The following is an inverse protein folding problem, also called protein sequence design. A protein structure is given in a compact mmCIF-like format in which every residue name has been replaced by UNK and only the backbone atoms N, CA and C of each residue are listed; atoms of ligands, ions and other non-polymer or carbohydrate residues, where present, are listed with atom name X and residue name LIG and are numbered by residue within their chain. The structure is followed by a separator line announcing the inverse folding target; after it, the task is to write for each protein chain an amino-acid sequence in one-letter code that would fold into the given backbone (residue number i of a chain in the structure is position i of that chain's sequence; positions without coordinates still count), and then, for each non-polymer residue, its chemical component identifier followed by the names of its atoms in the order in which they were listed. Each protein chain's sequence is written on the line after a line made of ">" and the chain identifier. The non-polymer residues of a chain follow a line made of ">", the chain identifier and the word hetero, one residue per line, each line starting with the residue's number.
data_IF_607339498280
#
_entry.id   IF_607339498280
#
_cell.length_a   1.000
_cell.length_b   1.000
_cell.length_c   1.000
_cell.angle_alpha   90.00
_cell.angle_beta   90.00
_cell.angle_gamma   90.00
#
_symmetry.space_group_name_H-M   'P 1'
#
loop_
_entity.id
_entity.type
_entity.pdbx_description
1 polymer ?
#
# COMPACT_ATOMS: atom_id res chain seq x y z
N UNK A 1 18.29 5.53 -5.69
CA UNK A 1 19.02 6.43 -6.38
C UNK A 1 18.36 7.34 -7.46
N UNK A 2 17.89 6.89 -8.66
CA UNK A 2 17.21 7.55 -9.68
C UNK A 2 16.08 8.14 -9.28
N UNK A 3 15.17 7.26 -8.41
CA UNK A 3 14.21 8.56 -8.16
C UNK A 3 14.31 9.51 -7.46
N UNK A 4 15.13 10.01 -6.98
CA UNK A 4 15.46 11.06 -5.78
C UNK A 4 16.04 12.17 -6.75
N UNK A 5 16.61 11.52 -7.53
CA UNK A 5 16.85 12.56 -8.78
C UNK A 5 15.30 13.30 -9.14
N UNK A 6 15.11 12.40 -9.76
CA UNK A 6 13.90 12.30 -10.84
C UNK A 6 12.90 13.62 -10.03
N UNK A 7 12.96 13.25 -9.08
CA UNK A 7 11.79 13.54 -8.27
C UNK A 7 12.12 15.54 -7.77
N UNK A 8 13.57 15.47 -7.26
CA UNK A 8 14.25 16.69 -7.66
C UNK A 8 14.19 17.49 -8.61
N UNK A 9 14.39 16.80 -10.07
CA UNK A 9 14.32 17.63 -11.01
C UNK A 9 13.00 17.92 -11.06
N UNK A 10 11.80 17.20 -11.31
CA UNK A 10 10.24 17.84 -11.02
C UNK A 10 9.93 18.61 -10.33
N UNK A 11 10.39 18.96 -8.72
CA UNK A 11 10.51 20.10 -7.69
C UNK A 11 11.18 20.97 -8.55
N UNK A 12 12.11 21.11 -9.10
CA UNK A 12 12.99 22.51 -9.36
C UNK A 12 12.28 22.70 -11.41
N UNK A 13 11.39 21.93 -11.94
CA UNK A 13 10.78 22.59 -13.27
C UNK A 13 9.05 23.48 -12.27
N UNK A 14 8.57 22.29 -11.49
CA UNK A 14 7.42 23.34 -10.80
C UNK A 14 7.87 24.52 -10.40
N UNK A 15 9.04 24.65 -9.49
CA UNK A 15 9.66 26.17 -8.67
C UNK A 15 10.24 26.70 -10.08
N UNK A 16 10.31 26.11 -10.60
CA UNK A 16 10.95 27.57 -11.99
C UNK A 16 9.65 27.96 -12.82
N UNK A 17 8.93 26.79 -13.24
CA UNK A 17 7.32 27.53 -13.53
C UNK A 17 6.02 28.04 -12.69
N UNK A 18 6.94 28.41 -11.18
CA UNK A 18 5.93 29.20 -10.25
C UNK A 18 4.48 28.36 -9.98
N UNK A 19 4.68 26.80 -10.29
CA UNK A 19 3.39 26.28 -10.47
C UNK A 19 3.60 24.57 -9.16
N UNK A 20 2.54 24.45 -9.02
CA UNK A 20 2.68 23.16 -8.46
C UNK A 20 2.70 21.77 -9.04
N UNK A 21 3.73 20.90 -9.17
CA UNK A 21 4.06 19.71 -9.97
C UNK A 21 2.45 19.24 -10.46
N UNK A 22 1.72 18.66 -10.14
CA UNK A 22 -0.04 18.34 -10.10
C UNK A 22 -0.41 19.50 -11.80
N UNK A 23 -0.35 20.98 -11.54
CA UNK A 23 -0.71 21.29 -12.48
C UNK A 23 0.32 21.26 -14.01
N UNK A 24 1.90 20.84 -13.70
CA UNK A 24 2.91 20.73 -14.53
C UNK A 24 2.28 19.80 -15.61
N UNK A 25 1.73 18.27 -14.37
CA UNK A 25 1.09 16.65 -14.97
C UNK A 25 -0.32 16.98 -15.99
N UNK A 26 -1.03 18.76 -15.89
CA UNK A 26 -1.82 18.49 -16.39
C UNK A 26 -3.38 19.06 -15.48
N UNK A 27 -2.72 19.76 -14.15
CA UNK A 27 -3.89 20.20 -13.31
C UNK A 27 -4.69 19.09 -12.41
N UNK A 28 -5.95 19.49 -11.54
CA UNK A 28 -6.64 18.64 -10.70
C UNK A 28 -7.66 17.82 -11.50
N UNK A 29 -7.71 16.48 -11.80
CA UNK A 29 -8.75 16.19 -11.72
C UNK A 29 -9.77 15.66 -10.86
N UNK A 30 -8.95 16.26 -9.65
CA UNK A 30 -10.12 15.84 -8.15
C UNK A 30 -9.89 16.83 -7.16
N UNK A 31 -10.00 17.87 -6.31
CA UNK A 31 -9.63 18.60 -4.63
C UNK A 31 -8.41 17.94 -3.99
N UNK A 32 -8.93 16.61 -4.08
CA UNK A 32 -7.54 15.77 -3.00
C UNK A 32 -7.79 14.61 -3.12
N UNK A 33 -6.99 13.42 -2.78
CA UNK A 33 -6.83 12.42 -2.57
C UNK A 33 -7.56 11.29 -1.34
N UNK A 34 -8.65 10.59 -1.91
CA UNK A 34 -9.08 9.72 -1.15
C UNK A 34 -7.68 8.67 -0.72
N UNK A 35 -7.90 9.08 1.55
CA UNK A 35 -7.10 7.84 1.81
C UNK A 35 -7.26 6.51 2.23
N UNK A 36 -6.71 5.54 2.08
CA UNK A 36 -6.91 4.45 3.45
C UNK A 36 -6.05 4.81 4.36
N UNK A 37 -6.54 4.10 5.58
CA UNK A 37 -5.64 3.84 7.15
C UNK A 37 -5.77 2.45 7.24
N UNK A 38 -4.72 2.22 8.40
CA UNK A 38 -4.45 0.62 8.90
C UNK A 38 -5.38 0.31 10.01
N UNK A 39 -6.08 -0.46 10.18
CA UNK A 39 -6.47 -1.00 11.13
C UNK A 39 -5.87 -2.39 11.84
N UNK A 40 -5.84 -2.52 13.07
CA UNK A 40 -5.55 -4.19 13.56
C UNK A 40 -5.66 -4.47 15.03
N UNK A 41 -5.33 -5.42 15.07
CA UNK A 41 -5.70 -6.48 16.38
C UNK A 41 -5.56 -7.61 16.23
N UNK A 42 -5.32 -8.15 17.93
CA UNK A 42 -5.15 -9.77 17.94
C UNK A 42 -6.41 -10.72 17.82
N UNK A 43 -7.65 -9.66 18.15
CA UNK A 43 -8.59 -10.65 17.95
C UNK A 43 -10.01 -9.87 17.09
N UNK A 44 -10.71 -10.03 16.18
CA UNK A 44 -12.00 -9.55 15.61
C UNK A 44 -12.57 -8.41 15.86
N UNK A 45 -12.83 -8.51 17.42
CA UNK A 45 -13.26 -7.18 17.63
C UNK A 45 -12.29 -6.22 18.13
N UNK A 46 -10.74 -6.68 18.55
CA UNK A 46 -9.97 -5.59 18.94
C UNK A 46 -9.73 -5.07 17.33
N UNK A 47 -9.63 -5.31 16.25
CA UNK A 47 -10.15 -5.13 14.95
C UNK A 47 -11.00 -4.18 14.53
N UNK A 48 -12.09 -4.78 14.91
CA UNK A 48 -13.41 -3.91 14.80
C UNK A 48 -13.41 -2.08 15.72
N UNK A 49 -12.96 -2.36 16.90
CA UNK A 49 -12.67 -1.08 17.61
C UNK A 49 -12.08 -0.33 16.73
N UNK A 50 -10.79 -0.37 16.23
CA UNK A 50 -9.52 -0.28 15.25
C UNK A 50 -10.13 0.73 14.11
N UNK A 51 -11.21 -0.21 13.58
CA UNK A 51 -12.17 0.36 12.59
C UNK A 51 -12.49 1.47 12.77
N UNK A 52 -13.49 1.34 13.98
CA UNK A 52 -14.68 2.32 14.41
C UNK A 52 -13.86 3.72 15.00
N UNK A 53 -13.08 3.58 15.42
CA UNK A 53 -11.77 4.63 16.10
C UNK A 53 -11.34 5.73 14.43
N UNK A 54 -11.08 5.06 13.72
CA UNK A 54 -10.58 5.61 12.29
C UNK A 54 -11.64 6.07 11.72
N UNK A 55 -13.10 5.09 11.64
CA UNK A 55 -14.59 5.68 10.70
C UNK A 55 -14.37 7.06 11.45
N UNK A 56 -14.22 7.31 13.13
CA UNK A 56 -14.63 8.57 13.74
C UNK A 56 -13.87 9.59 13.48
N UNK A 57 -12.86 9.34 12.92
CA UNK A 57 -11.47 10.52 12.39
C UNK A 57 -12.10 10.61 10.85
N UNK A 58 -13.36 10.04 10.27
CA UNK A 58 -13.77 10.57 8.97
C UNK A 58 -12.84 9.44 8.09
N UNK A 59 -12.46 8.58 7.93
CA UNK A 59 -12.09 7.65 7.15
C UNK A 59 -12.87 6.52 6.43
N UNK A 60 -12.93 6.37 5.25
CA UNK A 60 -13.86 5.41 4.40
C UNK A 60 -13.54 4.28 3.75
N UNK A 61 -12.27 4.53 3.96
CA UNK A 61 -11.28 3.31 3.51
C UNK A 61 -10.14 2.96 4.66
N UNK A 62 -10.27 1.19 4.72
CA UNK A 62 -9.83 1.12 6.25
C UNK A 62 -8.97 -0.19 5.57
N UNK A 63 -8.10 -0.63 5.38
CA UNK A 63 -6.99 -1.66 5.24
C UNK A 63 -7.11 -2.72 7.18
N UNK A 64 -7.70 -3.98 6.87
CA UNK A 64 -7.57 -4.77 7.87
C UNK A 64 -6.76 -5.78 8.72
N UNK A 65 -6.08 -5.98 9.59
CA UNK A 65 -5.27 -6.98 9.63
C UNK A 65 -5.64 -7.21 11.16
N UNK A 66 -5.26 -8.93 11.08
CA UNK A 66 -5.50 -9.64 12.32
C UNK A 66 -4.33 -10.64 12.66
N UNK A 67 -3.48 -9.45 13.73
CA UNK A 67 -1.93 -10.13 14.20
C UNK A 67 -1.00 -9.94 13.26
N UNK A 68 -1.39 -8.85 12.36
CA UNK A 68 -0.26 -8.57 11.20
C UNK A 68 -0.01 -9.20 9.73
N UNK A 69 1.07 -9.29 9.18
CA UNK A 69 1.36 -10.12 7.87
C UNK A 69 1.54 -11.42 8.31
N UNK A 70 0.61 -12.52 7.93
CA UNK A 70 0.51 -13.95 8.04
C UNK A 70 0.00 -14.09 9.60
N UNK A 71 -0.22 -12.91 10.05
CA UNK A 71 -1.40 -13.25 11.43
C UNK A 71 -0.31 -13.75 12.62
N UNK A 72 -1.10 -14.05 13.75
CA UNK A 72 -0.73 -13.95 14.84
C UNK A 72 -1.49 -15.53 15.46
N UNK A 73 -0.23 -16.64 15.21
CA UNK A 73 -0.53 -18.13 15.53
C UNK A 73 -0.76 -18.42 16.84
N UNK A 74 -1.86 -19.01 17.18
CA UNK A 74 -2.55 -19.55 18.56
C UNK A 74 -1.09 -20.26 19.45
N UNK A 75 -0.42 -21.20 18.85
CA UNK A 75 0.23 -22.26 19.27
C UNK A 75 1.09 -22.41 17.51
N UNK A 76 2.69 -22.32 18.06
CA UNK A 76 3.49 -22.44 16.93
C UNK A 76 4.67 -23.89 17.24
N UNK A 77 4.32 -25.04 16.50
CA UNK A 77 4.48 -26.07 17.21
C UNK A 77 6.22 -26.34 16.01
N UNK A 78 7.11 -26.41 16.59
CA UNK A 78 8.63 -26.13 15.45
C UNK A 78 9.32 -27.13 15.91
N UNK A 79 10.11 -27.76 14.65
CA UNK A 79 10.65 -29.16 15.20
C UNK A 79 12.01 -28.34 16.12
N UNK A 80 12.97 -29.46 16.59
CA UNK A 80 14.14 -29.47 17.53
C UNK A 80 15.40 -28.73 16.53
N UNK A 81 15.93 -27.93 16.21
CA UNK A 81 16.72 -27.06 16.17
C UNK A 81 16.02 -25.92 15.08
N UNK A 82 15.29 -25.73 15.13
CA UNK A 82 14.58 -24.94 14.44
C UNK A 82 15.29 -23.28 14.19
N UNK A 83 15.47 -22.69 13.62
CA UNK A 83 16.28 -21.75 13.57
C UNK A 83 15.79 -20.26 14.20
N UNK A 84 15.91 -19.35 14.51
CA UNK A 84 15.32 -17.80 14.89
C UNK A 84 14.52 -17.40 13.59
N UNK A 85 13.50 -17.04 13.69
CA UNK A 85 12.78 -16.12 12.94
C UNK A 85 11.62 -15.41 13.32
N UNK A 86 11.01 -14.35 12.61
CA UNK A 86 9.59 -14.03 12.26
C UNK A 86 8.64 -15.35 11.66
N UNK A 87 8.46 -16.64 12.91
CA UNK A 87 7.45 -17.40 12.83
C UNK A 87 5.93 -17.06 12.19
N UNK A 88 5.08 -17.81 11.78
CA UNK A 88 3.46 -17.57 11.11
C UNK A 88 3.13 -18.89 10.57
N UNK A 89 1.82 -18.80 10.58
CA UNK A 89 1.36 -20.26 9.80
C UNK A 89 0.30 -19.89 8.96
N UNK A 90 0.59 -19.96 7.60
CA UNK A 90 0.29 -19.96 6.60
C UNK A 90 -1.64 -20.16 6.07
N UNK A 91 -1.74 -21.55 6.87
CA UNK A 91 -2.97 -22.10 6.97
C UNK A 91 -3.69 -21.83 8.03
N UNK A 92 -2.99 -21.33 9.03
CA UNK A 92 -4.08 -20.89 9.96
C UNK A 92 -4.51 -19.15 10.00
N UNK A 93 -3.76 -18.36 9.42
CA UNK A 93 -3.62 -17.09 8.70
C UNK A 93 -5.04 -17.32 7.31
N UNK A 94 -4.51 -17.99 6.43
CA UNK A 94 -6.02 -17.76 5.46
C UNK A 94 -7.28 -18.09 6.24
N UNK A 95 -7.29 -19.46 7.28
CA UNK A 95 -8.58 -19.47 7.33
C UNK A 95 -8.98 -18.57 8.30
N UNK A 96 -8.66 -18.18 8.81
CA UNK A 96 -8.75 -16.78 10.06
C UNK A 96 -9.13 -15.45 9.37
N UNK A 97 -8.64 -15.20 8.28
CA UNK A 97 -9.32 -13.64 7.57
C UNK A 97 -10.75 -13.78 6.92
N UNK A 98 -11.62 -15.11 6.60
CA UNK A 98 -12.86 -14.76 6.25
C UNK A 98 -13.46 -14.56 7.20
N UNK A 99 -13.52 -14.92 8.65
CA UNK A 99 -14.27 -15.10 9.81
C UNK A 99 -14.15 -13.64 10.31
N UNK A 100 -12.75 -13.49 10.21
CA UNK A 100 -12.74 -11.76 11.00
C UNK A 100 -13.34 -10.75 9.56
N UNK A 101 -13.14 -10.80 8.63
CA UNK A 101 -14.29 -10.02 7.67
C UNK A 101 -15.52 -10.08 8.09
N UNK A 102 -16.08 -11.69 7.81
CA UNK A 102 -17.76 -11.85 8.39
C UNK A 102 -18.00 -10.99 9.97
N UNK A 103 -17.43 -11.02 10.87
CA UNK A 103 -17.76 -10.08 11.95
C UNK A 103 -17.94 -8.78 11.94
N UNK A 104 -16.52 -8.45 10.34
CA UNK A 104 -16.42 -6.72 10.33
C UNK A 104 -17.77 -6.60 9.82
N UNK A 105 -17.98 -7.52 8.74
CA UNK A 105 -19.15 -7.18 7.95
C UNK A 105 -20.46 -7.08 8.69
N UNK A 106 -20.61 -8.16 9.51
CA UNK A 106 -21.98 -8.17 10.25
C UNK A 106 -21.96 -6.68 11.59
N UNK A 107 -20.92 -6.19 12.16
CA UNK A 107 -20.82 -4.98 12.91
C UNK A 107 -21.06 -3.95 12.24
N UNK A 108 -20.35 -3.73 11.01
CA UNK A 108 -19.87 -2.45 10.39
C UNK A 108 -20.89 -1.96 9.67
N UNK A 109 -21.42 -3.09 8.41
CA UNK A 109 -22.10 -3.08 7.49
C UNK A 109 -21.45 -3.01 5.89
N UNK A 110 -21.56 -2.61 5.02
CA UNK A 110 -20.76 -2.48 3.54
C UNK A 110 -20.55 -0.86 3.12
N UNK A 111 -21.00 0.29 4.08
CA UNK A 111 -21.00 1.42 3.66
C UNK A 111 -19.37 1.85 3.39
N UNK A 112 -18.75 1.43 4.57
CA UNK A 112 -17.02 1.58 5.05
C UNK A 112 -15.91 0.69 3.97
N UNK A 113 -15.54 0.89 3.31
CA UNK A 113 -14.56 -0.05 1.99
C UNK A 113 -13.55 -0.81 3.37
N UNK A 114 -13.30 -1.77 2.63
CA UNK A 114 -12.57 -2.63 3.54
C UNK A 114 -11.46 -3.00 2.66
N UNK A 115 -10.24 -3.37 3.09
CA UNK A 115 -8.96 -3.79 2.10
C UNK A 115 -8.29 -4.70 2.91
N UNK A 116 -8.00 -5.65 2.83
CA UNK A 116 -6.91 -6.97 3.02
C UNK A 116 -5.46 -6.90 2.32
N UNK A 117 -4.21 -7.42 2.96
CA UNK A 117 -3.23 -7.21 2.22
C UNK A 117 -2.97 -8.77 2.64
N UNK A 118 -2.23 -9.83 1.36
CA UNK A 118 -2.12 -10.98 1.89
C UNK A 118 -0.69 -11.22 1.93
N UNK A 119 0.23 -10.09 1.54
CA UNK A 119 1.68 -9.52 1.44
C UNK A 119 2.57 -10.54 1.42
N UNK A 120 2.08 -11.74 0.61
CA UNK A 120 2.71 -12.77 -0.90
C UNK A 120 3.10 -13.81 0.70
N UNK A 121 2.13 -13.74 1.76
CA UNK A 121 2.10 -14.92 2.66
C UNK A 121 1.93 -16.52 2.22
N UNK A 122 1.47 -16.50 1.26
CA UNK A 122 0.35 -17.81 1.02
C UNK A 122 1.03 -18.28 -0.32
N UNK A 123 1.02 -19.67 -0.71
CA UNK A 123 1.44 -20.08 -1.88
C UNK A 123 0.07 -19.94 -2.80
N UNK A 124 0.13 -20.08 -4.21
CA UNK A 124 -0.71 -19.72 -5.51
C UNK A 124 -1.93 -20.51 -4.99
N UNK A 125 -2.46 -21.55 -4.18
CA UNK A 125 -3.68 -22.41 -4.60
C UNK A 125 -4.48 -22.09 -3.10
N UNK A 126 -3.15 -22.00 -1.86
CA UNK A 126 -4.05 -21.17 -0.63
C UNK A 126 -4.43 -19.45 -1.32
N UNK A 127 -3.88 -18.77 -1.73
CA UNK A 127 -3.91 -17.69 -2.12
C UNK A 127 -5.50 -17.51 -3.04
N UNK A 128 -5.30 -18.52 -3.87
CA UNK A 128 -6.86 -18.39 -4.84
C UNK A 128 -8.04 -18.87 -3.76
N UNK A 129 -7.79 -20.02 -3.21
CA UNK A 129 -8.88 -20.27 -2.34
C UNK A 129 -9.45 -18.81 -1.14
N UNK A 130 -8.27 -18.22 -0.68
CA UNK A 130 -8.49 -16.91 0.56
C UNK A 130 -9.29 -16.31 -0.37
N UNK A 131 -8.87 -15.75 -2.02
CA UNK A 131 -9.41 -14.57 -3.00
C UNK A 131 -11.22 -14.87 -3.34
N UNK A 132 -11.20 -15.90 -3.64
CA UNK A 132 -12.85 -16.49 -3.67
C UNK A 132 -13.53 -16.57 -1.91
N UNK A 133 -13.08 -17.08 -1.02
CA UNK A 133 -13.22 -16.99 0.04
C UNK A 133 -13.59 -15.67 0.67
N UNK A 134 -13.57 -14.74 0.26
CA UNK A 134 -13.89 -13.53 0.52
C UNK A 134 -14.50 -12.71 -0.24
N UNK A 135 -14.77 -12.90 -1.35
CA UNK A 135 -16.20 -12.55 -2.39
C UNK A 135 -16.98 -11.52 -1.64
N UNK A 136 -17.61 -12.95 -0.54
CA UNK A 136 -19.16 -12.28 -0.51
C UNK A 136 -18.85 -10.85 1.02
N UNK A 137 -17.52 -10.56 1.41
CA UNK A 137 -17.22 -8.98 1.97
C UNK A 137 -16.99 -8.37 0.80
N UNK A 138 -17.05 -8.01 -0.50
CA UNK A 138 -16.52 -7.53 -1.14
C UNK A 138 -15.52 -5.91 -0.73
N UNK A 139 -14.61 -6.57 -0.64
CA UNK A 139 -13.55 -5.96 -0.34
C UNK A 139 -13.08 -4.60 -1.42
N UNK A 140 -12.63 -3.75 -1.29
CA UNK A 140 -11.89 -2.31 -2.07
C UNK A 140 -10.62 -2.66 -2.93
N UNK A 141 -9.94 -3.48 -1.94
CA UNK A 141 -9.39 -4.81 -3.16
C UNK A 141 -8.84 -5.74 -2.11
N UNK A 142 -8.03 -6.83 -2.23
CA UNK A 142 -7.03 -7.26 -2.21
C UNK A 142 -5.80 -7.67 -2.37
N UNK A 143 -5.13 -7.08 -1.46
CA UNK A 143 -3.37 -6.45 -1.64
C UNK A 143 -2.58 -7.88 -1.90
N UNK A 144 -1.43 -7.39 -2.89
CA UNK A 144 -0.22 -8.53 -2.83
C UNK A 144 -0.59 -10.55 -2.54
N UNK A 145 -1.63 -10.97 -2.86
CA UNK A 145 -2.38 -11.89 -2.96
C UNK A 145 -0.99 -13.13 -3.24
N UNK A 146 0.13 -12.73 -4.56
CA UNK A 146 0.89 -13.59 -4.89
C UNK A 146 2.38 -12.60 -4.88
N UNK A 147 3.38 -13.51 -4.70
CA UNK A 147 4.42 -12.14 -4.98
C UNK A 147 4.88 -12.09 -6.50
N UNK A 148 5.88 -11.37 -6.60
CA UNK A 148 6.16 -10.65 -7.90
C UNK A 148 6.69 -11.65 -8.93
N UNK A 149 7.40 -12.95 -8.44
CA UNK A 149 7.81 -14.07 -8.83
C UNK A 149 6.57 -14.68 -9.55
N UNK A 150 5.39 -14.81 -9.32
CA UNK A 150 3.97 -15.88 -9.55
C UNK A 150 3.12 -14.87 -10.05
N UNK A 151 3.23 -13.96 -10.86
CA UNK A 151 2.68 -13.04 -11.45
C UNK A 151 1.85 -13.97 -12.48
N UNK A 152 2.43 -15.07 -13.43
CA UNK A 152 1.88 -15.91 -14.51
C UNK A 152 0.02 -16.25 -13.57
N UNK A 153 0.03 -16.77 -12.24
CA UNK A 153 -0.83 -17.64 -11.54
C UNK A 153 -2.05 -16.47 -11.56
N UNK A 154 -1.53 -14.77 -11.55
CA UNK A 154 -2.71 -14.25 -11.58
C UNK A 154 -3.75 -14.32 -12.26
N UNK A 155 -3.45 -14.76 -13.78
CA UNK A 155 -4.17 -15.41 -14.82
C UNK A 155 -5.49 -16.57 -14.60
N UNK A 156 -4.53 -17.22 -13.79
CA UNK A 156 -5.70 -18.32 -12.82
C UNK A 156 -6.62 -18.00 -11.75
N UNK A 157 -6.61 -16.78 -11.20
CA UNK A 157 -7.28 -16.55 -9.99
C UNK A 157 -7.74 -15.50 -10.69
N UNK A 158 -7.57 -14.82 -11.32
CA UNK A 158 -9.11 -14.06 -12.34
C UNK A 158 -10.04 -14.50 -13.00
N UNK A 159 -9.52 -15.45 -13.77
CA UNK A 159 -10.19 -16.42 -14.11
C UNK A 159 -11.62 -17.56 -13.23
N UNK A 160 -11.23 -17.46 -12.32
CA UNK A 160 -12.54 -17.82 -10.84
C UNK A 160 -12.82 -16.72 -9.64
N UNK A 161 -12.53 -15.72 -9.45
CA UNK A 161 -13.55 -14.87 -8.30
C UNK A 161 -13.51 -13.50 -9.29
N UNK A 162 -14.27 -12.74 -8.69
CA UNK A 162 -14.36 -11.34 -8.79
C UNK A 162 -13.98 -10.50 -7.69
N UNK A 163 -13.33 -11.12 -6.94
CA UNK A 163 -12.44 -10.14 -5.76
C UNK A 163 -11.57 -9.16 -6.32
N UNK A 164 -11.78 -7.71 -6.08
CA UNK A 164 -10.59 -6.52 -6.72
C UNK A 164 -9.44 -7.08 -6.21
N UNK A 165 -7.97 -6.84 -7.11
CA UNK A 165 -7.21 -7.28 -6.79
C UNK A 165 -6.08 -6.17 -6.66
N UNK A 166 -5.00 -5.65 -5.91
CA UNK A 166 -4.63 -4.78 -6.03
C UNK A 166 -2.70 -5.53 -5.94
N UNK A 167 -1.68 -5.30 -6.49
CA UNK A 167 -0.25 -5.89 -6.98
C UNK A 167 0.67 -5.12 -7.12
N UNK A 168 1.95 -5.08 -6.56
CA UNK A 168 3.18 -4.40 -6.98
C UNK A 168 3.62 -3.70 -6.32
N UNK A 169 3.77 -3.31 -4.94
CA UNK A 169 4.05 -2.60 -4.05
C UNK A 169 6.08 -2.85 -3.87
N UNK A 170 6.14 -4.16 -4.39
CA UNK A 170 7.27 -4.61 -4.67
C UNK A 170 7.89 -4.75 -5.97
N UNK A 171 7.18 -3.86 -6.86
CA UNK A 171 7.72 -4.03 -8.57
C UNK A 171 8.92 -3.01 -8.71
N UNK A 172 10.07 -3.52 -9.49
CA UNK A 172 11.21 -2.41 -9.73
C UNK A 172 11.78 -2.89 -11.33
N UNK A 173 10.99 -3.94 -11.77
CA UNK A 173 11.37 -3.77 -13.37
C UNK A 173 9.93 -4.20 -14.31
N UNK A 174 10.53 -3.58 -15.65
CA UNK A 174 8.33 -3.44 -15.90
C UNK A 174 8.61 -4.36 -16.63
N UNK A 175 8.71 -5.24 -16.80
CA UNK A 175 8.30 -6.84 -17.34
C UNK A 175 7.04 -7.60 -15.89
N UNK A 176 7.34 -7.03 -14.58
CA UNK A 176 6.32 -7.55 -13.60
C UNK A 176 4.91 -6.60 -13.68
N UNK A 177 4.75 -5.87 -14.43
CA UNK A 177 3.73 -4.71 -14.30
C UNK A 177 3.05 -4.83 -15.66
N UNK A 178 3.60 -4.77 -16.73
CA UNK A 178 3.50 -4.65 -18.02
C UNK A 178 2.40 -5.84 -18.50
N UNK A 179 2.53 -7.21 -17.93
CA UNK A 179 1.74 -8.51 -18.35
C UNK A 179 0.37 -8.54 -17.06
N UNK A 180 0.48 -7.85 -15.95
CA UNK A 180 -0.44 -7.50 -15.46
C UNK A 180 -1.62 -6.78 -15.93
N UNK A 181 -0.94 -5.37 -16.32
CA UNK A 181 -1.74 -4.27 -16.34
C UNK A 181 -2.74 -4.74 -18.05
N UNK A 182 -1.68 -5.31 -18.85
CA UNK A 182 -1.95 -5.61 -20.72
C UNK A 182 -3.08 -6.41 -20.32
N UNK A 183 -3.16 -7.74 -19.33
CA UNK A 183 -3.69 -8.47 -19.60
C UNK A 183 -5.50 -7.91 -18.27
N UNK A 184 -5.74 -7.20 -17.98
CA UNK A 184 -6.35 -6.82 -16.71
C UNK A 184 -6.25 -7.67 -16.03
N UNK A 185 -5.51 -8.20 -15.17
CA UNK A 185 -5.29 -9.41 -14.59
C UNK A 185 -5.66 -8.67 -12.76
N UNK A 186 -5.12 -6.98 -12.81
CA UNK A 186 -5.06 -6.61 -11.51
C UNK A 186 -6.08 -5.35 -11.73
N UNK A 187 -6.38 -4.73 -10.39
CA UNK A 187 -7.64 -3.80 -10.56
C UNK A 187 -6.96 -2.29 -10.46
N UNK A 188 -5.96 -2.84 -9.68
CA UNK A 188 -5.20 -1.68 -9.23
C UNK A 188 -3.35 -2.18 -9.23
N UNK A 189 -2.59 -0.87 -9.64
CA UNK A 189 -1.40 -0.81 -9.75
C UNK A 189 -1.24 -0.04 -7.80
N UNK A 190 -0.44 -0.85 -7.61
CA UNK A 190 0.50 -0.82 -5.81
C UNK A 190 1.62 -0.31 -6.18
N UNK A 191 2.31 -0.22 -6.78
CA UNK A 191 4.03 0.28 -6.96
C UNK A 191 4.22 1.45 -6.15
N UNK A 192 5.63 1.45 -5.72
CA UNK A 192 6.22 2.03 -5.27
C UNK A 192 7.29 3.21 -5.86
N UNK A 193 6.55 4.28 -6.22
CA UNK A 193 7.11 5.09 -7.43
C UNK A 193 8.83 5.63 -7.22
N UNK A 194 9.37 5.24 -5.68
CA UNK A 194 10.44 5.71 -5.76
C UNK A 194 11.39 4.29 -6.32
N UNK A 195 10.88 3.30 -5.97
CA UNK A 195 11.42 1.61 -6.42
C UNK A 195 11.46 1.46 -8.47
N UNK A 196 10.85 2.24 -8.80
CA UNK A 196 9.97 2.56 -10.22
C UNK A 196 10.95 3.45 -11.18
N UNK A 197 11.56 3.96 -9.74
CA UNK A 197 12.72 5.02 -10.46
C UNK A 197 12.60 6.23 -10.41
N UNK A 198 11.08 6.99 -9.96
CA UNK A 198 10.40 8.29 -10.00
C UNK A 198 9.06 8.36 -10.60
N UNK A 199 9.13 10.49 -10.50
CA UNK A 199 7.64 10.57 -11.10
C UNK A 199 7.80 10.43 -12.80
N UNK A 200 8.70 10.34 -13.18
CA UNK A 200 9.00 10.02 -14.67
C UNK A 200 8.21 9.08 -15.34
N UNK A 201 8.98 7.72 -14.60
CA UNK A 201 8.36 6.59 -15.25
C UNK A 201 6.59 6.23 -14.38
N UNK A 202 6.84 6.50 -13.33
CA UNK A 202 5.12 6.50 -12.41
C UNK A 202 4.26 7.36 -13.71
N UNK A 203 4.19 8.68 -13.55
CA UNK A 203 3.16 9.34 -14.70
C UNK A 203 2.97 8.37 -16.18
N UNK A 204 3.88 7.33 -16.80
CA UNK A 204 3.80 7.02 -17.73
C UNK A 204 3.06 5.51 -17.35
N UNK A 205 3.45 4.89 -16.18
CA UNK A 205 2.33 3.90 -15.85
C UNK A 205 1.35 3.72 -15.47
N UNK A 206 1.09 5.29 -14.79
CA UNK A 206 -0.45 5.60 -14.58
C UNK A 206 -1.14 6.02 -16.12
N UNK A 207 -0.56 6.26 -16.99
CA UNK A 207 -1.31 6.29 -18.24
C UNK A 207 -1.66 4.76 -19.25
N UNK A 208 -0.44 3.99 -19.04
CA UNK A 208 -0.72 2.45 -19.42
C UNK A 208 -1.94 2.20 -18.28
N UNK A 209 -1.85 2.33 -17.65
CA UNK A 209 -2.88 1.43 -16.55
C UNK A 209 -4.17 2.18 -16.50
N UNK A 210 -4.30 3.24 -17.07
CA UNK A 210 -5.68 4.19 -17.43
C UNK A 210 -6.02 3.58 -18.65
N UNK A 211 -5.43 3.27 -19.67
CA UNK A 211 -5.61 2.65 -21.15
C UNK A 211 -6.29 1.36 -20.55
N UNK A 212 -5.87 0.83 -19.93
CA UNK A 212 -6.52 -0.39 -19.45
C UNK A 212 -7.46 -0.96 -18.60
N UNK A 213 -8.22 0.42 -18.37
CA UNK A 213 -9.42 0.77 -16.74
C UNK A 213 -8.77 0.11 -15.49
N UNK A 214 -7.24 0.22 -15.16
CA UNK A 214 -6.21 -0.35 -14.05
C UNK A 214 -6.56 0.89 -13.40
N UNK A 215 -7.20 1.13 -12.06
CA UNK A 215 -6.24 2.02 -11.21
C UNK A 215 -5.42 2.20 -10.49
N UNK A 216 -4.72 3.68 -10.04
CA UNK A 216 -3.48 3.94 -9.17
C UNK A 216 -3.63 3.59 -7.93
N UNK A 217 -2.93 2.69 -7.11
CA UNK A 217 -2.82 3.29 -5.69
C UNK A 217 -1.34 2.90 -4.95
N UNK A 218 -0.97 4.05 -5.36
CA UNK A 218 0.75 4.12 -5.11
C UNK A 218 1.01 3.80 -3.61
N UNK A 219 2.07 2.58 -2.91
CA UNK A 219 2.39 2.15 -1.75
C UNK A 219 2.68 3.70 -1.23
N UNK A 220 2.39 3.59 -0.11
CA UNK A 220 2.41 5.19 0.90
C UNK A 220 2.65 4.71 1.91
N UNK A 221 3.53 3.26 2.62
CA UNK A 221 3.74 2.99 3.95
C UNK A 221 4.55 4.20 4.79
N UNK A 222 5.28 4.06 5.97
CA UNK A 222 5.87 4.52 7.15
C UNK A 222 6.96 5.22 6.54
N UNK A 223 7.54 4.35 5.68
CA UNK A 223 8.96 4.33 5.02
C UNK A 223 9.02 4.94 3.83
N UNK A 224 8.00 5.69 3.19
CA UNK A 224 7.92 6.41 2.35
C UNK A 224 8.18 7.95 3.17
N UNK A 225 9.27 8.91 2.59
CA UNK A 225 9.46 9.89 3.01
C UNK A 225 8.70 11.24 2.88
N UNK A 226 8.20 12.13 3.57
CA UNK A 226 7.32 12.89 3.41
C UNK A 226 7.13 13.74 1.70
N UNK A 227 8.62 14.06 1.22
CA UNK A 227 8.98 14.06 -0.18
C UNK A 227 7.88 13.20 -1.44
N UNK A 228 8.20 11.88 -0.76
CA UNK A 228 7.44 10.89 -1.84
C UNK A 228 6.19 10.78 -1.56
N UNK A 229 5.92 10.67 -0.23
CA UNK A 229 3.94 11.27 -0.17
C UNK A 229 3.47 12.27 -0.64
N UNK A 230 4.42 13.42 -0.83
CA UNK A 230 3.97 14.66 -2.00
C UNK A 230 3.66 14.30 -3.95
N UNK A 231 4.71 13.58 -4.21
CA UNK A 231 4.97 13.20 -5.31
C UNK A 231 4.13 11.95 -5.50
N UNK A 232 3.41 10.81 -4.55
CA UNK A 232 2.05 10.47 -4.89
C UNK A 232 1.01 11.27 -5.04
N UNK A 233 0.94 12.23 -3.65
CA UNK A 233 -0.33 13.14 -4.30
C UNK A 233 -0.32 13.86 -4.99
N UNK A 234 1.03 14.48 -5.79
CA UNK A 234 0.77 15.50 -7.15
C UNK A 234 0.23 14.32 -8.62
N UNK A 235 0.84 13.31 -8.50
CA UNK A 235 0.26 12.52 -9.29
C UNK A 235 -1.39 11.94 -9.14
N UNK A 236 -1.61 11.31 -8.11
CA UNK A 236 -2.95 11.17 -7.73
C UNK A 236 -3.62 12.35 -7.54
N UNK A 237 -3.57 13.65 -7.76
CA UNK A 237 -4.44 14.94 -8.12
C UNK A 237 -4.80 14.65 -9.79
N UNK A 238 -3.55 14.69 -10.52
CA UNK A 238 -3.18 14.56 -12.04
C UNK A 238 -3.98 13.40 -12.76
N UNK A 239 -3.94 12.03 -12.39
CA UNK A 239 -4.51 10.97 -12.63
C UNK A 239 -6.10 11.03 -12.88
N UNK A 240 -6.71 10.71 -14.03
CA UNK A 240 -8.09 10.33 -14.13
C UNK A 240 -8.16 9.21 -13.78
N UNK A 241 -7.45 8.05 -13.64
CA UNK A 241 -7.73 6.88 -12.82
C UNK A 241 -7.17 6.36 -11.64
N UNK A 242 -7.02 7.61 -10.49
CA UNK A 242 -7.09 7.47 -9.47
C UNK A 242 -7.65 6.44 -8.62
N UNK A 243 -7.66 5.53 -7.91
CA UNK A 243 -7.81 4.53 -6.75
C UNK A 243 -7.88 5.25 -5.54
N UNK A 244 -7.04 5.40 -5.15
CA UNK A 244 -6.96 5.20 -3.44
C UNK A 244 -5.44 6.04 -3.33
N UNK A 245 -5.06 6.21 -2.00
CA UNK A 245 -4.09 6.90 -1.46
C UNK A 245 -3.50 6.26 0.04
N UNK A 246 -2.80 5.35 0.13
CA UNK A 246 -2.04 4.87 1.44
C UNK A 246 -1.44 5.97 2.39
N UNK A 247 -2.02 5.73 3.40
CA UNK A 247 -1.63 6.94 4.21
C UNK A 247 -1.31 6.26 6.00
N UNK A 248 0.08 5.89 6.00
CA UNK A 248 0.58 6.03 7.40
C UNK A 248 0.40 7.23 8.45
N UNK A 249 0.40 8.40 7.82
CA UNK A 249 0.28 9.44 8.67
C UNK A 249 1.92 10.05 8.98
N UNK A 250 2.27 11.17 9.05
CA UNK A 250 3.87 11.47 9.96
C UNK A 250 3.61 11.52 11.28
N UNK A 251 4.92 11.22 11.92
CA UNK A 251 5.15 12.00 13.07
C UNK A 251 5.70 13.71 13.60
N UNK A 252 5.23 14.16 14.22
CA UNK A 252 5.85 15.29 14.48
C UNK A 252 7.12 15.62 14.23
N UNK A 253 8.41 15.04 14.45
CA UNK A 253 9.63 14.80 14.47
C UNK A 253 9.81 14.73 12.61
N UNK A 254 8.87 14.31 11.47
CA UNK A 254 8.85 14.12 10.11
C UNK A 254 8.46 15.70 9.70
N UNK A 255 7.23 16.32 10.09
CA UNK A 255 6.70 17.87 10.40
C UNK A 255 7.75 18.94 10.53
N UNK A 256 8.36 18.43 11.30
CA UNK A 256 9.76 19.23 12.02
C UNK A 256 10.58 19.55 10.63
N UNK A 257 10.89 18.38 10.24
CA UNK A 257 12.25 18.18 9.61
C UNK A 257 11.61 18.71 7.97
N UNK A 258 10.71 18.34 7.81
CA UNK A 258 9.84 18.27 6.44
C UNK A 258 8.73 19.96 6.39
N UNK A 259 9.02 20.62 6.37
CA UNK A 259 7.70 21.72 6.13
C UNK A 259 7.39 22.02 4.59
N UNK A 260 6.50 21.60 4.76
CA UNK A 260 4.73 21.43 3.80
C UNK A 260 4.87 19.78 3.39
N UNK A 261 4.44 18.95 4.47
CA UNK A 261 4.04 17.87 4.69
C UNK A 261 2.46 18.27 3.76
N UNK A 262 2.02 17.24 3.15
CA UNK A 262 0.36 17.38 2.90
C UNK A 262 0.07 17.04 4.23
N UNK A 263 -1.37 17.55 4.33
CA UNK A 263 -2.74 17.88 4.96
C UNK A 263 -3.34 16.54 4.82
N UNK A 264 -3.79 15.77 6.12
CA UNK A 264 -4.63 15.02 5.69
C UNK A 264 -6.38 15.33 7.04
N UNK A 265 -7.38 15.59 6.05
CA UNK A 265 -8.56 15.57 7.13
C UNK A 265 -9.88 14.71 6.80
N UNK A 266 -10.32 15.00 7.32
CA UNK A 266 -11.99 13.83 7.11
C UNK A 266 -11.63 12.93 6.33
N UNK A 267 -10.87 12.31 6.03
CA UNK A 267 -10.49 11.06 5.20
C UNK A 267 -9.75 11.27 3.60
N UNK A 268 -9.22 12.91 3.62
CA UNK A 268 -8.94 13.53 2.33
C UNK A 268 -7.50 14.12 2.48
N UNK A 269 -6.25 13.42 1.90
CA UNK A 269 -5.03 14.51 1.46
C UNK A 269 -5.23 15.32 1.05
N UNK A 270 -4.67 16.41 1.17
CA UNK A 270 -4.46 17.79 0.61
C UNK A 270 -3.69 18.67 0.13
N UNK A 271 -3.11 18.88 -1.17
CA UNK A 271 -1.53 19.87 -1.61
C UNK A 271 -1.79 20.91 -0.69
N UNK A 272 -1.24 21.50 -0.23
CA UNK A 272 -0.25 23.30 -0.20
C UNK A 272 -1.00 24.24 -1.32
N UNK A 273 -0.63 23.83 -2.59
CA UNK A 273 -0.80 24.51 -3.82
C UNK A 273 0.56 25.34 -3.91
N UNK A 274 1.80 25.11 -3.28
CA UNK A 274 2.98 26.12 -3.77
C UNK A 274 3.83 25.15 -4.79
N UNK A 275 4.30 25.95 -5.40
CA UNK A 275 5.37 25.87 -6.59
C UNK A 275 6.19 23.75 -6.16
N UNK A 276 6.47 23.49 -7.21
CA UNK A 276 7.23 22.55 -7.02
C UNK A 276 6.26 21.37 -6.42
N UNK A 277 6.83 20.57 -5.47
CA UNK A 277 6.61 19.60 -4.31
C UNK A 277 5.82 19.86 -3.51
N UNK A 278 6.07 21.17 -3.37
CA UNK A 278 5.61 22.01 -2.13
C UNK A 278 5.92 21.83 -1.08
N UNK A 279 7.23 21.24 -0.89
CA UNK A 279 7.69 20.59 0.41
C UNK A 279 9.12 21.15 0.63
N UNK A 280 9.42 20.73 1.65
CA UNK A 280 11.25 21.07 1.94
C UNK A 280 11.99 20.60 2.87
N UNK A 281 13.22 20.53 3.29
CA UNK A 281 14.18 19.90 3.66
C UNK A 281 15.21 20.61 4.83
N UNK A 282 14.75 20.90 5.86
CA UNK A 282 15.29 21.78 6.76
C UNK A 282 17.00 20.61 7.26
N UNK A 283 18.03 20.92 6.92
CA UNK A 283 19.04 20.17 7.07
C UNK A 283 19.51 19.76 8.46
N UNK A 284 19.28 21.22 9.20
CA UNK A 284 19.76 21.30 10.46
C UNK A 284 19.25 20.81 11.05
N UNK A 285 17.75 20.22 11.28
CA UNK A 285 17.31 19.64 11.87
C UNK A 285 16.98 18.14 11.84
N UNK A 286 17.35 17.80 10.29
CA UNK A 286 17.77 16.33 9.85
C UNK A 286 18.65 15.58 11.23
N UNK A 287 19.91 16.20 11.01
CA UNK A 287 20.89 16.09 11.90
C UNK A 287 20.51 15.04 13.07
N UNK A 288 19.54 15.67 13.72
CA UNK A 288 19.20 15.11 15.24
C UNK A 288 18.95 13.90 14.81
N UNK A 289 18.63 13.38 13.40
CA UNK A 289 17.70 12.07 13.64
C UNK A 289 18.69 10.63 12.32
N UNK A 290 19.65 10.97 13.01
CA UNK A 290 21.26 9.77 11.92
C UNK A 290 19.84 8.71 11.96
N UNK A 291 20.11 7.91 10.33
CA UNK A 291 19.87 6.52 10.37
C UNK A 291 20.46 5.86 11.06
N UNK A 292 19.61 4.53 11.07
CA UNK A 292 20.09 3.31 12.26
C UNK A 292 20.40 2.36 11.13
N UNK A 293 21.45 1.33 11.29
CA UNK A 293 21.87 0.54 10.32
C UNK A 293 21.62 -0.92 10.90
N UNK A 294 20.09 -0.72 11.28
CA UNK A 294 19.41 -2.04 11.94
C UNK A 294 18.98 -3.20 11.06
N UNK A 295 19.39 -4.71 11.69
CA UNK A 295 18.50 -5.56 10.73
C UNK A 295 16.87 -5.85 11.33
N UNK A 296 16.09 -5.78 9.65
CA UNK A 296 14.72 -5.57 9.65
C UNK A 296 14.39 -7.17 10.21
N UNK A 297 14.55 -7.49 10.95
CA UNK A 297 14.01 -9.09 11.88
C UNK A 297 12.83 -9.56 11.37
N UNK A 298 11.54 -8.95 10.97
CA UNK A 298 10.84 -9.21 10.34
C UNK A 298 10.83 -9.97 8.87
N UNK A 299 11.64 -9.94 8.62
CA UNK A 299 12.09 -9.89 6.77
C UNK A 299 12.86 -11.43 7.12
N UNK A 300 13.00 -11.93 8.12
CA UNK A 300 13.71 -13.18 8.44
C UNK A 300 12.19 -14.63 8.48
N UNK A 301 10.89 -14.32 7.78
CA UNK A 301 10.09 -14.71 7.74
C UNK A 301 10.14 -16.42 7.62
N UNK A 302 9.49 -17.08 8.30
CA UNK A 302 9.50 -18.81 8.29
C UNK A 302 8.22 -19.16 8.68
N UNK A 303 8.09 -20.58 8.08
CA UNK A 303 7.04 -21.60 8.34
C UNK A 303 7.07 -22.70 9.78
N UNK A 304 6.03 -22.51 10.44
CA UNK A 304 6.19 -24.09 11.45
C UNK A 304 7.34 -24.44 11.19
N UNK A 305 8.12 -25.37 10.06
CA UNK A 305 8.76 -26.28 9.56
C UNK A 305 10.08 -26.15 9.80
N UNK A 306 10.20 -24.32 9.89
CA UNK A 306 11.94 -23.66 9.78
C UNK A 306 11.93 -23.21 8.38
N UNK A 307 11.32 -23.43 7.22
CA UNK A 307 11.49 -23.21 6.04
C UNK A 307 11.35 -21.41 6.01
N UNK A 308 12.51 -20.79 5.02
CA UNK A 308 12.21 -19.40 5.09
C UNK A 308 11.32 -19.35 4.00
N UNK A 309 10.63 -18.08 3.92
CA UNK A 309 9.74 -17.74 2.83
C UNK A 309 9.66 -16.00 2.54
N UNK A 310 9.40 -16.14 1.53
CA UNK A 310 9.26 -14.34 1.15
C UNK A 310 8.33 -13.77 2.36
N UNK A 311 8.85 -12.73 2.94
CA UNK A 311 8.49 -11.96 3.91
C UNK A 311 6.93 -10.87 3.76
#
# INVERSE_FOLDING_TARGET
>A
ALSGVDMALWDIAGKRAGMPVYELLGGKCREAAAVYRHAGGLTPTEVEDSVRKLMAEGYRHIRVQMGGYGGKAKALVKPDGALPGAYFNDREYARNVSPMLEHLRNALGFEVELLHDVHERLRPVDALMLAKAVEPYRLFFLEDLLAPEDIDYFAVVRGRCATPLAMGELFNHPREWTPLISGRLIDFIRMHISQMGGLTPARKVAAFAELHNVRTAWHGPKDVSPVGHACNLHLDLACPNFGIQEWAGFADAEREVFPGCPEVRNGYMYPNDQPGLGIDLDEAKAVKYPCKDDVVAWTQTRLPDGTAVRP
#
